data_IF_947917014612
#
_entry.id   IF_947917014612
#
_cell.length_a   1.000
_cell.length_b   1.000
_cell.length_c   1.000
_cell.angle_alpha   90.00
_cell.angle_beta   90.00
_cell.angle_gamma   90.00
#
_symmetry.space_group_name_H-M   'P 1'
#
loop_
_entity.id
_entity.type
_entity.pdbx_description
1 polymer ?
#
# COMPACT_ATOMS: atom_id res chain seq x y z
N UNK A 1 33.84 61.29 4.49
CA UNK A 1 34.67 60.22 5.57
C UNK A 1 33.56 59.03 5.71
N UNK A 2 34.39 57.72 5.21
CA UNK A 2 33.22 56.24 5.35
C UNK A 2 32.65 56.24 6.87
N UNK A 3 31.60 55.25 6.48
CA UNK A 3 31.46 53.93 7.29
C UNK A 3 30.01 53.74 7.15
N UNK A 4 30.24 52.58 6.81
CA UNK A 4 28.99 51.57 6.58
C UNK A 4 28.30 50.62 7.44
N UNK A 5 26.92 50.37 7.44
CA UNK A 5 26.89 48.93 7.64
C UNK A 5 25.85 48.58 9.02
N UNK A 6 25.02 47.90 8.93
CA UNK A 6 24.15 46.69 9.89
C UNK A 6 23.19 47.51 10.74
N UNK A 7 22.18 47.16 11.36
CA UNK A 7 20.74 46.06 10.39
C UNK A 7 19.86 45.56 11.55
N UNK A 8 19.03 44.95 11.65
CA UNK A 8 17.79 44.76 12.21
C UNK A 8 17.79 44.19 13.72
N UNK A 9 16.76 44.47 13.90
CA UNK A 9 16.07 43.72 15.48
C UNK A 9 14.55 45.11 15.95
N UNK A 10 13.38 44.72 16.15
CA UNK A 10 12.62 43.01 16.05
C UNK A 10 11.23 43.81 15.92
N UNK A 11 10.17 43.51 15.24
CA UNK A 11 8.86 43.48 15.47
C UNK A 11 8.50 42.12 15.78
N UNK A 12 7.53 42.49 17.28
CA UNK A 12 6.96 40.96 17.79
C UNK A 12 5.72 41.09 17.25
N UNK A 13 5.13 39.58 17.21
CA UNK A 13 3.93 38.90 17.62
C UNK A 13 2.82 40.03 17.53
N UNK A 14 1.79 39.25 16.09
CA UNK A 14 0.70 39.50 16.34
C UNK A 14 0.06 39.11 14.63
N UNK A 15 -0.35 37.86 14.75
CA UNK A 15 -1.56 37.51 14.99
C UNK A 15 -1.78 35.98 14.92
N UNK A 16 -1.69 35.03 16.17
CA UNK A 16 -2.26 34.03 16.25
C UNK A 16 -3.82 34.32 17.03
N UNK A 17 -4.31 33.85 16.26
CA UNK A 17 -6.05 33.12 16.76
C UNK A 17 -7.06 33.24 15.38
N UNK A 18 -7.48 32.10 14.97
CA UNK A 18 -8.64 31.91 14.39
C UNK A 18 -8.73 31.30 13.09
N UNK A 19 -8.16 30.20 12.70
CA UNK A 19 -8.47 29.08 11.77
C UNK A 19 -7.63 27.86 12.59
N UNK A 20 -8.22 27.20 13.31
CA UNK A 20 -8.42 25.48 13.59
C UNK A 20 -8.86 25.02 12.24
N UNK A 21 -7.86 24.83 11.18
CA UNK A 21 -8.14 24.12 10.30
C UNK A 21 -7.39 23.01 11.07
N UNK A 22 -7.69 21.43 11.44
CA UNK A 22 -7.26 20.44 11.61
C UNK A 22 -6.32 20.11 10.52
N UNK A 23 -4.75 20.65 9.75
CA UNK A 23 -4.42 19.93 9.14
C UNK A 23 -4.67 18.61 9.37
N UNK A 24 -5.29 17.25 8.79
CA UNK A 24 -4.87 16.80 8.78
C UNK A 24 -3.78 16.21 8.87
N UNK A 25 -2.34 16.23 9.61
CA UNK A 25 -0.94 15.63 9.53
C UNK A 25 -1.15 14.63 8.64
N UNK A 26 -0.57 15.09 7.58
CA UNK A 26 -0.44 14.05 6.54
C UNK A 26 0.54 12.89 6.73
N UNK A 27 0.51 11.97 6.84
CA UNK A 27 1.40 11.08 7.59
C UNK A 27 2.68 10.92 6.57
N UNK A 28 4.14 11.18 6.99
CA UNK A 28 4.90 10.95 5.96
C UNK A 28 5.31 9.66 5.63
N UNK A 29 5.04 10.44 3.85
CA UNK A 29 5.35 9.37 2.59
C UNK A 29 7.08 9.16 2.43
N UNK A 30 7.31 8.21 2.41
CA UNK A 30 8.77 8.43 1.81
C UNK A 30 8.93 7.26 0.40
N UNK A 31 9.70 7.56 -0.57
CA UNK A 31 9.96 6.57 -1.13
C UNK A 31 10.40 5.52 -0.95
N UNK A 32 9.41 4.05 -1.22
CA UNK A 32 10.00 2.82 -1.17
C UNK A 32 11.26 2.44 -1.61
N UNK A 33 11.95 2.38 -2.38
CA UNK A 33 13.56 2.40 -2.72
C UNK A 33 14.52 2.78 -1.69
N UNK A 34 14.29 3.58 -0.74
CA UNK A 34 14.99 3.50 0.65
C UNK A 34 15.05 2.65 1.14
N UNK A 35 14.22 1.73 1.21
CA UNK A 35 14.04 0.73 2.11
C UNK A 35 13.94 -0.67 1.61
N UNK A 36 15.09 -1.52 2.71
CA UNK A 36 15.53 -2.95 1.51
C UNK A 36 14.46 -3.75 2.19
N UNK A 37 13.70 -3.66 2.84
CA UNK A 37 12.10 -4.95 3.07
C UNK A 37 11.28 -4.45 1.91
N UNK A 38 11.65 -3.68 1.32
CA UNK A 38 10.47 -2.77 0.12
C UNK A 38 11.06 -3.92 -1.26
N UNK A 39 12.19 -3.77 -1.03
CA UNK A 39 13.03 -4.30 -2.17
C UNK A 39 12.34 -5.90 -3.28
N UNK A 40 11.85 -6.84 -2.42
CA UNK A 40 11.04 -7.80 -3.66
C UNK A 40 9.91 -7.18 -3.99
N UNK A 41 9.34 -6.15 -3.28
CA UNK A 41 8.38 -5.45 -4.39
C UNK A 41 8.63 -4.65 -4.90
N UNK A 42 9.25 -3.71 -5.05
CA UNK A 42 9.91 -2.85 -6.19
C UNK A 42 10.48 -2.61 -7.32
N UNK A 43 11.48 -3.97 -7.10
CA UNK A 43 12.15 -4.74 -7.88
C UNK A 43 11.24 -5.39 -9.16
N UNK A 44 10.16 -5.65 -9.24
CA UNK A 44 9.05 -6.19 -10.32
C UNK A 44 8.01 -4.94 -10.64
N UNK A 45 8.20 -3.68 -9.97
CA UNK A 45 6.86 -3.14 -10.26
C UNK A 45 7.80 -2.30 -11.25
N UNK A 46 6.35 -2.00 -12.29
CA UNK A 46 6.49 -1.27 -13.43
C UNK A 46 6.66 0.13 -13.52
N UNK A 47 7.73 0.99 -14.36
CA UNK A 47 8.32 2.32 -14.33
C UNK A 47 7.10 3.17 -13.80
N UNK A 48 5.80 3.05 -14.38
CA UNK A 48 4.25 3.89 -14.59
C UNK A 48 3.55 3.93 -12.87
N UNK A 49 4.33 3.03 -12.52
CA UNK A 49 3.82 2.69 -11.00
C UNK A 49 4.28 2.99 -9.83
N UNK A 50 3.73 4.43 -8.80
CA UNK A 50 4.70 4.70 -7.55
C UNK A 50 4.61 3.47 -6.76
N UNK A 51 5.62 3.76 -5.90
CA UNK A 51 5.81 3.17 -4.33
C UNK A 51 6.25 3.49 -3.47
N UNK A 52 5.09 3.84 -2.24
CA UNK A 52 5.78 4.97 -1.29
C UNK A 52 5.11 3.97 -0.05
N UNK A 53 6.41 3.90 0.95
CA UNK A 53 6.18 3.79 2.98
C UNK A 53 5.24 4.68 3.56
N UNK A 54 4.56 4.07 4.24
CA UNK A 54 3.48 5.11 4.78
C UNK A 54 3.40 4.44 6.43
N UNK A 55 3.51 5.30 7.03
CA UNK A 55 3.64 4.65 8.79
C UNK A 55 2.64 5.44 9.44
N UNK A 56 1.15 4.58 9.76
CA UNK A 56 0.42 4.32 10.63
C UNK A 56 0.29 4.03 12.05
N UNK A 57 -0.77 3.92 12.63
CA UNK A 57 -0.80 4.01 14.03
C UNK A 57 -0.84 1.98 13.91
N UNK A 58 -1.44 1.76 12.71
CA UNK A 58 -1.56 0.34 12.81
C UNK A 58 -0.48 -0.39 11.90
N UNK A 59 0.70 0.36 11.84
CA UNK A 59 1.95 -0.20 11.44
C UNK A 59 2.67 0.57 9.77
N UNK A 60 3.48 -0.48 9.45
CA UNK A 60 4.17 0.19 8.12
C UNK A 60 3.64 -0.11 6.88
N UNK A 61 2.98 0.29 5.74
CA UNK A 61 3.01 0.07 4.73
C UNK A 61 3.43 0.45 3.64
N UNK A 62 4.02 -0.35 2.16
CA UNK A 62 3.70 -0.07 1.11
C UNK A 62 2.74 0.39 -0.02
N UNK A 63 2.48 1.61 -0.14
CA UNK A 63 1.08 1.97 -0.95
C UNK A 63 1.54 1.79 -2.84
N UNK A 64 1.30 0.79 -3.49
CA UNK A 64 1.55 0.76 -4.92
C UNK A 64 0.36 1.56 -5.22
N UNK A 65 0.89 2.51 -6.06
CA UNK A 65 -0.34 3.11 -6.95
C UNK A 65 -0.23 3.72 -8.22
N UNK A 66 -1.14 3.55 -9.10
CA UNK A 66 -1.02 4.35 -10.26
C UNK A 66 -1.86 5.89 -10.27
N UNK A 67 -1.30 7.00 -10.15
CA UNK A 67 -1.94 8.04 -10.08
C UNK A 67 -2.72 8.52 -11.09
N UNK A 68 -3.89 9.49 -10.79
CA UNK A 68 -4.90 10.21 -11.70
C UNK A 68 -5.52 9.32 -12.95
N UNK A 69 -5.89 8.08 -11.93
CA UNK A 69 -6.83 7.20 -13.16
C UNK A 69 -8.22 7.67 -13.04
N UNK A 70 -8.92 7.29 -14.07
CA UNK A 70 -10.42 6.96 -13.96
C UNK A 70 -10.71 5.56 -13.96
N UNK A 71 -11.33 6.00 -12.29
CA UNK A 71 -11.58 4.12 -11.68
C UNK A 71 -13.06 4.36 -11.62
N UNK A 72 -13.40 2.85 -11.92
CA UNK A 72 -14.56 2.27 -11.21
C UNK A 72 -14.77 1.48 -10.10
N UNK A 73 -15.81 1.59 -8.96
CA UNK A 73 -16.21 0.84 -7.58
C UNK A 73 -16.51 -0.28 -8.35
N UNK A 74 -15.92 -1.12 -7.61
CA UNK A 74 -16.45 -2.52 -7.72
C UNK A 74 -17.79 -3.00 -6.46
N UNK A 75 -18.10 -4.44 -6.90
CA UNK A 75 -19.52 -4.17 -5.94
C UNK A 75 -19.08 -5.13 -4.87
N UNK A 76 -20.05 -5.07 -3.64
CA UNK A 76 -19.40 -5.16 -2.45
C UNK A 76 -18.63 -4.19 -1.59
N UNK A 77 -18.41 -2.94 -2.57
CA UNK A 77 -18.05 -1.68 -1.73
C UNK A 77 -19.15 -0.89 -1.10
N UNK A 78 -19.54 -0.30 0.14
CA UNK A 78 -20.48 0.34 0.59
C UNK A 78 -20.72 1.69 -0.75
N UNK A 79 -20.07 1.67 -1.80
CA UNK A 79 -20.23 2.80 -2.49
C UNK A 79 -20.96 2.52 -3.47
N UNK A 80 -21.22 3.70 -4.29
CA UNK A 80 -22.19 3.32 -5.75
C UNK A 80 -22.15 2.71 -6.61
N UNK A 81 -22.30 1.77 -6.96
CA UNK A 81 -21.67 0.93 -7.88
C UNK A 81 -21.60 1.57 -9.21
N UNK A 82 -20.97 1.35 -10.07
CA UNK A 82 -20.87 2.29 -11.91
C UNK A 82 -20.63 3.66 -11.64
N UNK A 83 -20.44 4.09 -10.22
CA UNK A 83 -19.64 5.73 -10.28
C UNK A 83 -18.31 5.33 -10.75
N UNK A 84 -18.11 6.35 -11.80
CA UNK A 84 -16.84 6.91 -12.33
C UNK A 84 -16.03 7.71 -11.32
N UNK A 85 -14.61 7.86 -11.10
CA UNK A 85 -14.58 9.05 -10.34
C UNK A 85 -12.46 9.25 -10.56
N UNK A 86 -12.19 10.41 -10.37
CA UNK A 86 -10.95 10.38 -10.76
C UNK A 86 -10.22 10.53 -9.66
N UNK A 87 -9.13 9.48 -9.79
CA UNK A 87 -8.02 9.66 -8.16
C UNK A 87 -6.68 8.36 -8.31
N UNK A 88 -6.21 8.31 -7.47
CA UNK A 88 -5.28 7.17 -7.70
C UNK A 88 -5.65 5.67 -7.13
N UNK A 89 -5.42 4.65 -8.43
CA UNK A 89 -5.41 3.31 -7.75
C UNK A 89 -4.98 2.88 -6.81
N UNK A 90 -5.08 2.40 -6.08
CA UNK A 90 -3.78 1.88 -4.84
C UNK A 90 -4.12 0.31 -4.17
N UNK A 91 -2.81 -0.16 -4.10
CA UNK A 91 -2.78 -1.45 -3.33
C UNK A 91 -1.83 -1.31 -2.33
N UNK A 92 -2.46 -1.84 -1.30
CA UNK A 92 -2.32 -1.60 0.34
C UNK A 92 -1.18 -3.08 0.40
N UNK A 93 0.29 -3.05 0.77
CA UNK A 93 0.77 -3.89 0.81
C UNK A 93 1.50 -4.14 2.49
N UNK A 94 1.31 -4.67 3.79
CA UNK A 94 1.72 -4.84 4.93
C UNK A 94 3.04 -5.80 5.58
N UNK A 95 4.14 -5.37 5.17
CA UNK A 95 4.97 -6.37 5.80
C UNK A 95 4.80 -6.46 7.66
N UNK A 96 4.55 -8.39 7.51
CA UNK A 96 4.36 -8.97 9.04
C UNK A 96 5.63 -9.45 9.59
N UNK A 97 5.72 -9.24 10.30
CA UNK A 97 6.52 -9.23 11.42
C UNK A 97 6.67 -10.54 12.36
N UNK A 98 7.45 -11.77 12.37
CA UNK A 98 6.90 -12.30 13.81
C UNK A 98 6.25 -13.82 13.03
N UNK A 99 5.95 -13.69 11.62
CA UNK A 99 5.02 -14.92 10.53
C UNK A 99 6.48 -15.64 9.90
N UNK A 100 7.44 -16.85 10.40
CA UNK A 100 8.08 -17.06 9.55
C UNK A 100 6.71 -18.33 9.08
N UNK A 101 7.27 -18.93 8.21
CA UNK A 101 6.14 -19.77 7.36
C UNK A 101 6.11 -21.21 8.25
N UNK A 102 7.04 -21.31 8.85
CA UNK A 102 6.78 -22.76 10.14
C UNK A 102 6.02 -22.19 11.62
N UNK A 103 5.89 -20.36 11.67
CA UNK A 103 4.65 -19.95 12.72
C UNK A 103 3.81 -19.99 12.41
N UNK A 104 3.40 -19.59 10.64
CA UNK A 104 1.85 -19.93 10.11
C UNK A 104 1.53 -21.18 10.24
N UNK A 105 2.16 -22.55 10.19
CA UNK A 105 2.36 -23.91 10.34
C UNK A 105 1.67 -23.96 11.58
N UNK A 106 2.10 -23.60 12.35
CA UNK A 106 2.46 -24.05 14.06
C UNK A 106 0.95 -23.14 14.45
N UNK A 107 0.34 -21.90 13.88
CA UNK A 107 -0.82 -21.26 14.31
C UNK A 107 -1.80 -22.23 13.63
N UNK A 108 -1.61 -22.73 12.39
CA UNK A 108 -2.29 -23.55 11.70
C UNK A 108 -2.70 -24.85 12.17
N UNK A 109 -1.71 -25.55 13.07
CA UNK A 109 -1.81 -26.55 13.76
C UNK A 109 -2.56 -26.24 14.88
N UNK A 110 -2.36 -25.34 15.78
CA UNK A 110 -2.98 -24.75 17.19
C UNK A 110 -4.68 -24.31 17.04
N UNK A 111 -4.46 -23.39 15.93
CA UNK A 111 -6.46 -23.14 15.90
C UNK A 111 -6.94 -23.85 15.33
N UNK A 112 -6.88 -25.02 15.08
CA UNK A 112 -7.93 -26.35 14.72
C UNK A 112 -9.21 -25.96 16.18
N UNK A 113 -8.68 -25.66 17.08
CA UNK A 113 -9.84 -25.05 17.96
C UNK A 113 -9.95 -23.60 18.89
N UNK A 114 -9.18 -22.71 18.26
CA UNK A 114 -9.73 -21.47 18.97
C UNK A 114 -9.28 -19.85 18.34
N UNK A 115 -11.06 -19.56 18.12
CA UNK A 115 -11.06 -18.41 17.32
C UNK A 115 -10.11 -17.24 17.49
N UNK A 116 -8.69 -16.90 17.40
CA UNK A 116 -7.96 -15.62 16.57
C UNK A 116 -8.32 -16.00 15.20
N UNK A 117 -8.97 -14.37 15.37
CA UNK A 117 -9.72 -13.96 13.88
C UNK A 117 -8.51 -14.81 12.59
N UNK A 118 -9.79 -15.68 12.24
CA UNK A 118 -8.52 -16.41 10.84
C UNK A 118 -7.56 -15.61 10.28
N UNK A 119 -6.45 -16.23 9.90
CA UNK A 119 -5.91 -15.08 8.75
C UNK A 119 -6.84 -15.84 7.44
N UNK A 120 -6.84 -14.37 6.75
CA UNK A 120 -7.64 -15.21 5.44
C UNK A 120 -6.39 -15.28 4.94
N UNK A 121 -5.91 -16.67 4.32
CA UNK A 121 -5.20 -16.87 3.71
C UNK A 121 -4.69 -16.34 2.02
N UNK A 122 -6.00 -15.56 1.35
CA UNK A 122 -5.79 -15.04 0.27
C UNK A 122 -5.25 -14.23 0.61
N UNK A 123 -4.94 -13.21 1.66
CA UNK A 123 -4.66 -12.29 1.57
C UNK A 123 -3.51 -11.88 2.19
N UNK A 124 -2.89 -12.86 2.29
CA UNK A 124 -1.52 -13.02 2.61
C UNK A 124 -0.42 -14.36 1.83
N UNK A 125 0.98 -13.66 1.39
CA UNK A 125 1.67 -13.84 0.25
C UNK A 125 2.88 -14.24 0.99
N UNK A 126 4.07 -15.46 0.20
CA UNK A 126 5.33 -15.11 0.77
C UNK A 126 5.88 -14.78 -0.42
N UNK A 127 6.85 -13.55 -0.16
CA UNK A 127 8.04 -13.18 -1.51
C UNK A 127 9.40 -13.74 -0.56
N UNK A 128 10.09 -14.55 -1.07
CA UNK A 128 11.36 -14.63 -0.50
C UNK A 128 10.97 -15.65 0.74
N UNK A 129 11.67 -14.75 1.72
CA UNK A 129 11.81 -15.33 3.37
C UNK A 129 10.85 -14.34 3.92
N UNK A 130 10.14 -13.21 3.70
CA UNK A 130 8.82 -11.96 3.75
C UNK A 130 7.35 -12.71 3.70
N UNK A 131 7.09 -12.02 4.82
CA UNK A 131 5.99 -12.62 4.68
C UNK A 131 4.98 -11.05 4.72
N UNK A 132 3.64 -10.99 3.47
CA UNK A 132 3.17 -9.31 3.24
C UNK A 132 1.93 -9.93 3.37
N UNK A 133 1.09 -8.90 3.89
CA UNK A 133 -0.60 -9.18 3.52
C UNK A 133 -0.54 -7.88 2.26
N UNK A 134 -1.66 -8.46 2.29
CA UNK A 134 -2.23 -7.79 1.06
C UNK A 134 -3.45 -7.34 1.02
N UNK A 135 -3.76 -6.05 1.02
CA UNK A 135 -5.47 -5.07 1.03
C UNK A 135 -5.88 -5.06 -0.32
N UNK A 136 -6.36 -5.83 -1.15
CA UNK A 136 -6.61 -5.70 -1.91
C UNK A 136 -7.88 -3.76 -2.63
N UNK A 137 -6.96 -3.48 -4.00
CA UNK A 137 -7.81 -2.27 -4.29
C UNK A 137 -9.85 -2.21 -3.94
N UNK A 138 -10.11 -1.06 -4.03
CA UNK A 138 -11.51 -1.51 -4.15
C UNK A 138 -12.08 -0.72 -5.52
N UNK A 139 -11.40 -0.61 -6.57
CA UNK A 139 -11.57 0.31 -7.64
C UNK A 139 -10.81 -0.56 -8.94
N UNK A 140 -11.06 -0.27 -9.89
CA UNK A 140 -10.10 -0.74 -10.98
C UNK A 140 -10.04 0.45 -11.91
N UNK A 141 -8.87 0.50 -12.54
CA UNK A 141 -8.78 1.75 -13.99
C UNK A 141 -9.71 0.93 -14.84
N UNK A 142 -10.67 2.54 -15.47
CA UNK A 142 -11.84 2.06 -16.77
C UNK A 142 -10.24 1.62 -18.07
N UNK A 143 -9.90 2.91 -18.01
CA UNK A 143 -8.36 2.45 -19.37
C UNK A 143 -7.82 1.06 -19.14
N UNK A 144 -7.91 0.12 -20.50
CA UNK A 144 -7.16 -1.15 -20.86
C UNK A 144 -6.23 -1.02 -20.82
N UNK A 145 -5.25 0.18 -21.52
CA UNK A 145 -3.79 0.08 -20.64
C UNK A 145 -2.94 0.16 -19.72
N UNK A 146 -3.84 0.50 -18.75
CA UNK A 146 -3.85 0.87 -17.59
C UNK A 146 -3.97 -0.11 -16.16
N UNK A 147 -5.10 -1.16 -17.11
CA UNK A 147 -5.40 -2.58 -16.46
C UNK A 147 -3.96 -3.43 -17.02
N UNK A 148 -3.63 -3.08 -18.09
CA UNK A 148 -2.61 -4.09 -18.58
C UNK A 148 -1.15 -3.64 -17.62
N UNK A 149 -0.91 -2.73 -17.03
CA UNK A 149 0.00 -2.33 -16.55
C UNK A 149 -0.17 -3.01 -15.10
N UNK A 150 -1.21 -2.93 -14.61
CA UNK A 150 -1.63 -3.92 -13.41
C UNK A 150 -1.70 -4.99 -13.62
N UNK A 151 -1.71 -5.43 -14.15
CA UNK A 151 -1.71 -7.00 -14.92
C UNK A 151 -0.25 -7.88 -15.17
N UNK A 152 0.87 -6.65 -15.51
CA UNK A 152 2.05 -7.18 -15.85
C UNK A 152 2.42 -7.09 -14.65
N UNK A 153 2.03 -6.24 -13.64
CA UNK A 153 2.76 -6.34 -12.20
C UNK A 153 2.57 -7.11 -11.61
N UNK A 154 0.76 -8.13 -11.64
CA UNK A 154 0.89 -8.69 -10.82
C UNK A 154 0.87 -10.11 -11.18
N UNK A 155 1.12 -10.51 -12.83
CA UNK A 155 2.10 -11.17 -13.16
C UNK A 155 3.52 -11.83 -12.62
N UNK A 156 4.29 -10.45 -12.37
CA UNK A 156 5.33 -10.83 -11.86
C UNK A 156 5.59 -10.97 -10.47
N UNK A 157 4.52 -10.93 -9.87
CA UNK A 157 4.81 -10.77 -8.33
C UNK A 157 4.18 -12.17 -7.65
N UNK A 158 3.28 -13.03 -9.11
CA UNK A 158 2.62 -14.23 -8.63
C UNK A 158 3.46 -15.23 -8.74
N UNK A 159 4.77 -14.61 -9.56
CA UNK A 159 6.30 -15.97 -10.43
C UNK A 159 7.07 -15.53 -8.90
N UNK A 160 6.71 -14.26 -8.38
CA UNK A 160 7.91 -14.23 -6.69
C UNK A 160 6.94 -15.06 -5.90
N UNK A 161 5.55 -14.93 -6.01
CA UNK A 161 4.90 -15.46 -4.50
C UNK A 161 4.31 -16.56 -4.35
N UNK A 162 4.29 -17.27 -2.87
CA UNK A 162 3.48 -17.87 -3.00
C UNK A 162 2.25 -17.63 -1.83
N UNK A 163 1.26 -19.03 -1.72
CA UNK A 163 0.14 -18.68 -0.28
C UNK A 163 1.10 -19.11 0.39
N UNK A 164 0.62 -18.79 1.41
CA UNK A 164 1.02 -19.93 2.77
C UNK A 164 0.94 -21.30 3.02
N UNK A 165 0.10 -21.51 2.67
CA UNK A 165 -0.15 -23.28 2.30
C UNK A 165 0.79 -23.21 0.91
N UNK A 166 1.59 -23.16 0.56
CA UNK A 166 2.34 -23.56 -0.23
C UNK A 166 1.70 -23.65 -1.78
N UNK A 167 -0.04 -22.87 -2.16
CA UNK A 167 -0.24 -23.25 -3.30
C UNK A 167 -0.19 -21.97 -4.23
N UNK A 168 -0.11 -22.04 -5.29
CA UNK A 168 0.12 -20.71 -6.20
C UNK A 168 -0.82 -19.66 -6.14
N UNK A 169 -0.01 -18.44 -5.98
CA UNK A 169 -1.01 -17.28 -5.54
C UNK A 169 -1.27 -16.60 -6.99
N UNK A 170 -0.67 -17.05 -8.29
CA UNK A 170 -1.44 -16.56 -9.49
C UNK A 170 -3.17 -16.27 -9.66
N UNK A 171 -3.78 -17.26 -8.95
CA UNK A 171 -5.11 -16.79 -9.62
C UNK A 171 -5.54 -16.25 -8.72
N UNK A 172 -5.41 -16.17 -7.30
CA UNK A 172 -5.86 -15.18 -6.15
C UNK A 172 -5.35 -13.70 -6.39
N UNK A 173 -4.65 -13.41 -6.47
CA UNK A 173 -3.84 -12.08 -7.04
C UNK A 173 -4.15 -11.50 -8.46
N UNK A 174 -4.48 -12.72 -8.89
CA UNK A 174 -5.48 -12.29 -10.58
C UNK A 174 -7.20 -11.70 -10.17
N UNK A 175 -7.28 -12.51 -9.47
CA UNK A 175 -8.79 -12.32 -8.82
C UNK A 175 -8.89 -11.38 -7.86
N UNK A 176 -7.93 -10.75 -7.19
CA UNK A 176 -8.55 -9.97 -6.09
C UNK A 176 -7.86 -8.51 -6.76
N UNK A 177 -6.41 -8.53 -7.34
CA UNK A 177 -5.93 -7.03 -7.91
C UNK A 177 -6.29 -6.89 -9.26
N UNK A 178 -6.69 -7.45 -10.05
CA UNK A 178 -6.95 -7.19 -11.73
C UNK A 178 -8.17 -7.24 -11.94
N UNK A 179 -8.99 -8.16 -11.49
CA UNK A 179 -10.28 -8.57 -11.87
C UNK A 179 -11.53 -8.82 -10.60
N UNK A 180 -11.51 -7.57 -10.05
CA UNK A 180 -11.60 -7.94 -8.63
C UNK A 180 -13.22 -7.56 -7.91
#
# INVERSE_FOLDING_TARGET
MKCNSLALAALVLATLCGVSVAAEEETPEADARLFEFAEPITAIMPQEMQCKVKASGAGVYLILSLPEQELDARGKTNLPFGKRFRGDWELWIKPVVGYSVRDAEKIKEMTSSQSFGKLDPTRYVKVDDQVFEIRYPSYRPVDEKQQAIIETFVKRLSKKTTMLDGSSSEENLQKWIVDP
#
